data_IF_304585463410
#
_entry.id   IF_304585463410
#
_cell.length_a   1.000
_cell.length_b   1.000
_cell.length_c   1.000
_cell.angle_alpha   90.00
_cell.angle_beta   90.00
_cell.angle_gamma   90.00
#
_symmetry.space_group_name_H-M   'P 1'
#
loop_
_entity.id
_entity.type
_entity.pdbx_description
1 polymer ?
#
# COMPACT_ATOMS: atom_id res chain seq x y z
N UNK A 1 0.39 24.09 25.37
CA UNK A 1 0.32 22.72 24.10
C UNK A 1 -0.81 21.78 24.19
N UNK A 2 -1.22 21.14 23.48
CA UNK A 2 -1.70 19.80 23.60
C UNK A 2 -0.93 18.73 23.22
N UNK A 3 -1.00 17.96 23.94
CA UNK A 3 -0.27 16.75 23.07
C UNK A 3 -1.29 16.13 22.31
N UNK A 4 -0.71 15.58 21.41
CA UNK A 4 -1.22 15.32 19.72
C UNK A 4 -0.68 13.90 20.12
N UNK A 5 -1.25 12.85 19.75
CA UNK A 5 -0.96 11.15 19.41
C UNK A 5 -1.74 10.28 18.52
N UNK A 6 -0.64 9.69 17.49
CA UNK A 6 -1.17 9.01 16.51
C UNK A 6 -2.09 7.63 17.06
N UNK A 7 -2.95 7.48 16.95
CA UNK A 7 -3.67 6.38 17.54
C UNK A 7 -3.77 5.46 16.22
N UNK A 8 -3.61 5.69 14.76
CA UNK A 8 -3.54 4.55 14.08
C UNK A 8 -2.86 4.96 12.62
N UNK A 9 -2.31 3.95 12.24
CA UNK A 9 -1.15 4.55 11.19
C UNK A 9 -1.39 3.00 10.18
N UNK A 10 -1.27 3.72 8.92
CA UNK A 10 -0.93 1.91 7.86
C UNK A 10 -0.15 2.68 6.48
N UNK A 11 0.17 1.89 5.96
CA UNK A 11 1.57 1.97 5.03
C UNK A 11 0.70 0.73 3.20
N UNK A 12 1.06 1.32 2.27
CA UNK A 12 1.06 0.32 1.41
C UNK A 12 2.49 0.58 0.72
N UNK A 13 2.82 -0.73 0.37
CA UNK A 13 4.32 -0.42 -0.47
C UNK A 13 4.61 -1.69 -0.77
N UNK A 14 5.73 -1.74 -1.86
CA UNK A 14 6.19 -3.12 -2.31
C UNK A 14 6.40 -4.13 -1.64
N UNK A 15 6.40 -4.25 0.13
CA UNK A 15 6.71 -4.72 0.83
C UNK A 15 5.30 -5.24 1.59
N UNK A 16 4.31 -4.56 1.48
CA UNK A 16 3.07 -4.85 2.57
C UNK A 16 1.43 -4.30 2.31
N UNK A 17 0.74 -4.33 2.10
CA UNK A 17 -0.38 -3.02 2.53
C UNK A 17 -0.83 -3.00 3.83
N UNK A 18 -0.22 -3.78 4.77
CA UNK A 18 -0.22 -2.85 6.17
C UNK A 18 0.93 -2.37 6.65
N UNK A 19 1.07 -1.72 7.74
CA UNK A 19 1.90 -1.37 8.71
C UNK A 19 2.63 -2.89 9.45
N UNK A 20 1.74 -3.73 9.71
CA UNK A 20 2.59 -5.01 10.52
C UNK A 20 2.91 -5.47 9.53
N UNK A 21 2.40 -5.86 8.28
CA UNK A 21 2.90 -6.56 6.94
C UNK A 21 4.60 -6.51 6.74
N UNK A 22 4.58 -4.67 6.10
CA UNK A 22 5.58 -4.02 6.01
C UNK A 22 7.00 -4.43 7.28
N UNK A 23 6.33 -4.01 8.45
CA UNK A 23 7.64 -4.38 9.19
C UNK A 23 8.04 -5.56 9.40
N UNK A 24 7.05 -6.60 9.81
CA UNK A 24 7.40 -7.86 9.30
C UNK A 24 8.37 -8.61 8.45
N UNK A 25 8.33 -7.89 6.81
CA UNK A 25 9.33 -7.69 6.23
C UNK A 25 10.47 -7.29 5.86
N UNK A 26 10.16 -6.06 6.35
CA UNK A 26 11.60 -5.54 6.85
C UNK A 26 12.47 -5.83 7.88
N UNK A 27 11.78 -6.78 8.61
CA UNK A 27 12.42 -7.44 9.72
C UNK A 27 13.00 -8.22 9.50
N UNK A 28 12.58 -9.34 8.32
CA UNK A 28 13.00 -10.68 7.73
C UNK A 28 13.92 -10.61 6.18
N UNK A 29 14.17 -8.86 6.23
CA UNK A 29 15.19 -8.17 5.81
C UNK A 29 14.52 -8.61 3.72
N UNK A 30 13.45 -8.79 4.01
CA UNK A 30 13.11 -8.94 2.42
C UNK A 30 13.19 -7.37 1.59
N UNK A 31 13.65 -7.98 0.46
CA UNK A 31 13.36 -6.58 -0.47
C UNK A 31 12.11 -6.43 -1.06
N UNK A 32 11.66 -5.06 -1.30
CA UNK A 32 10.30 -4.68 -2.42
C UNK A 32 11.07 -4.56 -4.17
N UNK A 33 12.35 -4.72 -4.03
CA UNK A 33 12.78 -4.48 -5.42
C UNK A 33 13.09 -5.46 -5.96
N UNK A 34 12.42 -5.49 -7.14
CA UNK A 34 12.79 -6.68 -7.85
C UNK A 34 13.17 -6.16 -9.91
N UNK A 35 14.06 -7.24 -10.32
CA UNK A 35 14.11 -6.83 -11.80
C UNK A 35 12.65 -7.17 -12.52
N UNK A 36 12.29 -5.75 -13.27
CA UNK A 36 11.13 -5.85 -13.57
C UNK A 36 11.40 -5.58 -15.16
N UNK A 37 10.70 -6.04 -16.21
CA UNK A 37 10.82 -4.94 -17.46
C UNK A 37 9.53 -4.21 -17.75
N UNK A 38 9.78 -2.87 -17.85
CA UNK A 38 9.31 -2.18 -18.28
C UNK A 38 9.49 -1.39 -19.31
N UNK A 39 8.82 -1.89 -20.72
CA UNK A 39 9.24 -1.38 -22.35
C UNK A 39 8.94 0.34 -22.30
N UNK A 40 8.18 0.85 -21.05
CA UNK A 40 7.95 2.12 -21.18
C UNK A 40 9.30 2.82 -20.96
N UNK A 41 9.86 2.45 -19.68
CA UNK A 41 11.22 2.76 -19.28
C UNK A 41 12.03 2.84 -19.78
N UNK A 42 12.40 0.97 -20.14
CA UNK A 42 13.56 0.75 -20.58
C UNK A 42 13.65 -0.90 -21.41
N UNK A 43 14.56 -1.01 -22.33
CA UNK A 43 14.15 -2.08 -23.12
C UNK A 43 14.67 -3.61 -22.38
N UNK A 44 15.50 -3.34 -21.48
CA UNK A 44 16.05 -4.27 -20.58
C UNK A 44 15.31 -4.12 -19.08
N UNK A 45 15.60 -5.38 -18.27
CA UNK A 45 14.65 -5.23 -16.77
C UNK A 45 15.75 -4.46 -16.00
N UNK A 46 14.99 -3.22 -15.58
CA UNK A 46 15.63 -2.33 -14.74
C UNK A 46 14.40 -3.25 -13.13
N UNK A 47 15.54 -3.12 -11.69
CA UNK A 47 15.39 -2.98 -10.34
C UNK A 47 14.20 -1.94 -10.11
N UNK A 48 12.81 -2.15 -9.66
CA UNK A 48 12.14 -1.65 -9.57
C UNK A 48 11.33 -1.71 -7.94
N UNK A 49 10.89 -1.11 -7.32
CA UNK A 49 9.68 -1.46 -5.85
C UNK A 49 8.67 -0.88 -6.28
N UNK A 50 7.75 -1.68 -6.74
CA UNK A 50 6.40 -1.67 -7.62
C UNK A 50 5.25 -2.39 -6.54
N UNK A 51 4.96 -1.43 -6.09
CA UNK A 51 3.40 -1.91 -5.33
C UNK A 51 2.39 -3.33 -6.56
N UNK A 52 2.09 -4.40 -6.00
CA UNK A 52 1.58 -5.20 -6.60
C UNK A 52 -0.32 -5.38 -7.12
N UNK A 53 -0.10 -5.14 -8.49
CA UNK A 53 -1.32 -4.42 -8.86
C UNK A 53 -2.80 -5.77 -9.05
N UNK A 54 -2.13 -7.07 -8.76
CA UNK A 54 -3.26 -7.97 -8.74
C UNK A 54 -3.84 -8.20 -6.95
N UNK A 55 -2.79 -7.55 -6.31
CA UNK A 55 -3.38 -7.15 -4.63
C UNK A 55 -4.30 -6.28 -4.38
N UNK A 56 -3.43 -4.92 -4.99
CA UNK A 56 -4.11 -3.67 -5.22
C UNK A 56 -5.64 -4.00 -5.84
N UNK A 57 -6.44 -4.18 -6.52
CA UNK A 57 -7.24 -4.94 -7.87
C UNK A 57 -8.08 -5.21 -6.67
N UNK A 58 -7.96 -6.68 -6.09
CA UNK A 58 -8.44 -7.66 -5.09
C UNK A 58 -8.84 -6.88 -3.93
N UNK A 59 -7.76 -5.74 -3.31
CA UNK A 59 -8.73 -4.86 -2.33
C UNK A 59 -9.52 -3.81 -2.77
N UNK A 60 -9.26 -3.20 -3.80
CA UNK A 60 -10.23 -2.43 -4.81
C UNK A 60 -11.55 -2.93 -4.89
N UNK A 61 -12.09 -4.03 -4.97
CA UNK A 61 -13.35 -4.42 -4.85
C UNK A 61 -14.24 -4.51 -3.78
N UNK A 62 -13.45 -4.00 -2.70
CA UNK A 62 -13.84 -3.64 -1.39
C UNK A 62 -14.01 -1.97 -1.47
N UNK A 63 -13.98 -1.23 -1.88
CA UNK A 63 -14.66 -0.14 -2.68
C UNK A 63 -15.79 0.76 -3.56
N UNK A 64 -16.70 0.87 -3.45
CA UNK A 64 -17.53 1.08 -4.50
C UNK A 64 -16.68 2.30 -5.46
N UNK A 65 -17.11 1.73 -6.79
CA UNK A 65 -17.21 2.39 -7.87
C UNK A 65 -15.62 2.81 -8.01
N UNK A 66 -14.26 2.03 -7.94
CA UNK A 66 -12.72 2.44 -7.78
C UNK A 66 -12.16 2.65 -8.95
N UNK A 67 -13.25 2.86 -10.05
CA UNK A 67 -12.30 3.04 -11.57
C UNK A 67 -12.80 4.69 -11.38
N UNK A 68 -13.70 5.14 -10.39
CA UNK A 68 -13.69 6.61 -10.62
C UNK A 68 -12.65 7.53 -9.88
N UNK A 69 -11.44 6.77 -9.10
CA UNK A 69 -10.48 7.38 -8.59
C UNK A 69 -9.15 7.11 -9.53
N UNK A 70 -8.41 8.01 -9.51
CA UNK A 70 -7.08 7.68 -9.63
C UNK A 70 -5.93 6.72 -9.21
N UNK A 71 -5.13 5.91 -9.34
CA UNK A 71 -4.22 5.14 -8.34
C UNK A 71 -4.02 5.86 -7.30
N UNK A 72 -3.38 7.25 -7.29
CA UNK A 72 -2.88 7.24 -5.91
C UNK A 72 -4.52 7.79 -4.98
N UNK A 73 -5.92 8.30 -5.32
CA UNK A 73 -6.74 8.10 -4.48
C UNK A 73 -6.98 6.74 -3.46
N UNK A 74 -7.28 5.82 -4.50
CA UNK A 74 -7.45 3.58 -4.65
C UNK A 74 -6.29 4.14 -3.71
N UNK A 75 -4.90 4.26 -3.31
CA UNK A 75 -4.07 4.15 -2.57
C UNK A 75 -4.76 4.55 -1.17
N UNK A 76 -4.89 5.97 -0.95
CA UNK A 76 -5.19 7.04 -0.37
C UNK A 76 -6.34 6.21 0.73
N UNK A 77 -7.49 6.20 0.02
CA UNK A 77 -8.76 5.78 0.03
C UNK A 77 -8.60 4.35 1.04
N UNK A 78 -8.11 3.20 0.33
CA UNK A 78 -7.48 1.87 1.29
C UNK A 78 -6.71 1.96 2.36
N UNK A 79 -5.87 2.79 2.42
CA UNK A 79 -4.57 3.17 3.46
C UNK A 79 -5.69 3.93 4.91
N UNK A 80 -6.45 4.53 4.32
CA UNK A 80 -7.39 5.52 5.66
C UNK A 80 -8.15 4.51 6.33
N UNK A 81 -9.17 3.54 5.36
CA UNK A 81 -10.07 2.26 5.24
C UNK A 81 -9.36 1.27 6.38
N UNK A 82 -7.71 1.09 6.27
CA UNK A 82 -7.25 0.56 7.46
C UNK A 82 -7.32 1.18 8.74
N UNK A 83 -6.72 2.36 8.62
CA UNK A 83 -6.88 3.06 9.28
C UNK A 83 -8.15 3.17 10.49
N UNK A 84 -9.18 3.02 9.63
CA UNK A 84 -10.53 3.44 9.87
C UNK A 84 -11.15 2.11 11.01
N UNK A 85 -10.90 0.91 10.23
CA UNK A 85 -11.09 -0.40 11.08
C UNK A 85 -10.69 -1.16 12.57
N UNK A 86 -9.82 -0.12 12.53
CA UNK A 86 -9.25 -0.54 14.49
C UNK A 86 -10.01 -0.04 15.30
N UNK A 87 -11.34 1.16 15.11
CA UNK A 87 -11.80 1.66 15.42
C UNK A 87 -13.06 0.71 15.96
N UNK A 88 -13.08 0.20 17.27
CA UNK A 88 -14.07 0.18 18.05
C UNK A 88 -15.06 2.23 18.29
N UNK A 89 -15.90 2.29 17.72
CA UNK A 89 -16.14 3.82 17.92
C UNK A 89 -17.29 3.06 19.58
N UNK A 90 -16.21 3.70 20.45
CA UNK A 90 -16.25 4.06 22.20
C UNK A 90 -17.12 5.71 22.61
#
# INVERSE_FOLDING_TARGET
>A
MRKIFIESSNIISSLGFTTEENFQNVLKEQTGIKPTLRPDLSEIEVPLSLIDDGILARKLKEIENPDSFTRFEQLVILSLKNCLSFRKLM
#
